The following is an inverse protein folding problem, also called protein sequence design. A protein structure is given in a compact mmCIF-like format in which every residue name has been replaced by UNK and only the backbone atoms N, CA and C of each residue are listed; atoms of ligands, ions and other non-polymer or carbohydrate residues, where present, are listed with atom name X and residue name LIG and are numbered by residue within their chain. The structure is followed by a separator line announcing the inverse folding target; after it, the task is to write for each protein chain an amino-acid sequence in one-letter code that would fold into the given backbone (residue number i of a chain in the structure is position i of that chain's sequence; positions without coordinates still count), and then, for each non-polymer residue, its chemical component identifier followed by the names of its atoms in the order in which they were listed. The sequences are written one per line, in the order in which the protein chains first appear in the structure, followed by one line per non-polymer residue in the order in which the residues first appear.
data_IF_101489898186
#
_entry.id   IF_101489898186
#
_cell.length_a   1.000
_cell.length_b   1.000
_cell.length_c   1.000
_cell.angle_alpha   90.00
_cell.angle_beta   90.00
_cell.angle_gamma   90.00
#
_symmetry.space_group_name_H-M   'P 1'
#
loop_
_entity.id
_entity.type
_entity.pdbx_description
1 polymer ?
#
# COMPACT_ATOMS: atom_id res chain seq x y z
N UNK A 1 -21.27 25.69 -7.77
CA UNK A 1 -20.23 25.78 -6.37
C UNK A 1 -20.11 24.04 -6.59
N UNK A 2 -21.56 23.36 -6.26
CA UNK A 2 -21.70 21.95 -5.66
C UNK A 2 -20.40 20.79 -7.18
N UNK A 3 -20.83 21.20 -8.22
CA UNK A 3 -20.40 20.27 -9.46
C UNK A 3 -19.06 19.91 -9.43
N UNK A 4 -18.46 21.36 -9.55
CA UNK A 4 -16.90 21.42 -9.66
C UNK A 4 -16.71 20.61 -8.30
N UNK A 5 -16.34 20.89 -7.24
CA UNK A 5 -15.90 20.40 -6.37
C UNK A 5 -16.37 18.61 -6.18
N UNK A 6 -17.77 18.27 -6.55
CA UNK A 6 -17.86 16.62 -7.19
C UNK A 6 -16.54 16.36 -7.84
N UNK A 7 -16.19 16.73 -8.96
CA UNK A 7 -15.66 16.58 -10.17
C UNK A 7 -14.08 15.82 -9.44
N UNK A 8 -13.67 16.72 -8.33
CA UNK A 8 -12.47 17.00 -8.03
C UNK A 8 -12.62 15.24 -7.28
N UNK A 9 -13.29 15.22 -6.25
CA UNK A 9 -13.69 14.58 -5.31
C UNK A 9 -13.56 12.75 -6.01
N UNK A 10 -14.19 12.79 -7.03
CA UNK A 10 -14.52 11.73 -7.33
C UNK A 10 -13.56 11.02 -7.97
N UNK A 11 -12.70 12.00 -8.85
CA UNK A 11 -11.29 11.56 -8.96
C UNK A 11 -10.20 10.71 -7.90
N UNK A 12 -10.40 11.27 -6.56
CA UNK A 12 -9.64 11.21 -5.43
C UNK A 12 -10.69 10.18 -4.74
N UNK A 13 -11.42 8.96 -4.98
CA UNK A 13 -11.76 7.84 -4.64
C UNK A 13 -11.24 7.23 -4.93
N UNK A 14 -10.66 6.70 -6.48
CA UNK A 14 -10.43 5.70 -6.83
C UNK A 14 -8.98 5.62 -5.86
N UNK A 15 -8.04 6.50 -5.93
CA UNK A 15 -6.97 6.53 -4.84
C UNK A 15 -7.28 5.95 -3.74
N UNK A 16 -8.05 6.34 -2.63
CA UNK A 16 -8.87 6.03 -1.58
C UNK A 16 -9.49 4.46 -1.78
N UNK A 17 -9.92 3.81 -2.73
CA UNK A 17 -10.20 2.95 -3.26
C UNK A 17 -8.87 2.01 -2.98
N UNK A 18 -7.81 2.19 -3.68
CA UNK A 18 -6.73 1.61 -4.00
C UNK A 18 -6.33 1.41 -2.33
N UNK A 19 -6.22 2.67 -1.89
CA UNK A 19 -5.51 2.33 -0.23
C UNK A 19 -6.17 1.55 0.40
N UNK A 20 -7.68 1.73 0.29
CA UNK A 20 -7.94 0.34 1.63
C UNK A 20 -7.83 -0.96 0.77
N UNK A 21 -8.31 -0.88 -0.08
CA UNK A 21 -7.32 -2.49 -1.01
C UNK A 21 -6.46 -2.86 -0.45
N UNK A 22 -4.88 -2.08 -0.81
CA UNK A 22 -3.33 -2.59 -0.29
C UNK A 22 -3.66 -2.75 1.09
N UNK A 23 -4.45 -1.69 2.03
CA UNK A 23 -4.54 -2.13 3.76
C UNK A 23 -4.90 -3.21 3.81
N UNK A 24 -6.22 -3.87 3.34
CA UNK A 24 -6.29 -4.94 3.31
C UNK A 24 -5.81 -6.44 3.03
N UNK A 25 -4.88 -6.22 2.12
CA UNK A 25 -3.68 -7.36 1.96
C UNK A 25 -2.69 -7.16 2.67
N UNK A 26 -2.09 -5.94 3.18
CA UNK A 26 -0.89 -6.04 4.29
C UNK A 26 -1.63 -6.92 5.80
N UNK A 27 -3.00 -6.12 5.94
CA UNK A 27 -3.78 -7.09 7.17
C UNK A 27 -3.63 -8.16 6.95
N UNK A 28 -4.04 -8.84 5.96
CA UNK A 28 -4.17 -10.27 5.40
C UNK A 28 -2.82 -10.76 5.56
N UNK A 29 -1.46 -10.13 5.08
CA UNK A 29 -0.31 -10.74 5.29
C UNK A 29 0.64 -10.01 6.58
N UNK A 30 -0.22 -10.22 7.95
CA UNK A 30 -0.15 -10.25 9.12
C UNK A 30 0.79 -8.61 9.44
N UNK A 31 1.15 -7.70 8.66
CA UNK A 31 2.03 -6.96 8.70
C UNK A 31 0.90 -5.44 8.51
N UNK A 32 0.27 -4.99 9.85
CA UNK A 32 -0.65 -3.99 9.73
C UNK A 32 0.53 -3.03 10.27
N UNK A 33 1.35 -2.54 10.72
CA UNK A 33 2.29 -1.75 10.96
C UNK A 33 2.53 -0.97 9.90
N UNK A 34 3.19 -1.46 8.76
CA UNK A 34 3.66 -0.50 7.48
C UNK A 34 2.35 0.33 6.98
N UNK A 35 0.97 0.01 6.66
CA UNK A 35 0.00 0.47 6.46
C UNK A 35 -0.43 1.55 7.21
N UNK A 36 -0.45 1.34 8.86
CA UNK A 36 -1.13 2.52 9.81
C UNK A 36 0.56 3.61 9.97
N UNK A 37 1.54 3.51 9.84
CA UNK A 37 2.17 3.99 9.75
C UNK A 37 2.17 5.28 8.65
N UNK A 38 1.91 5.14 6.99
CA UNK A 38 1.95 5.67 6.28
C UNK A 38 0.59 6.43 6.35
N UNK A 39 -0.81 5.67 7.07
CA UNK A 39 -1.68 6.25 6.98
C UNK A 39 -1.84 7.28 8.15
N UNK A 40 -0.91 7.20 9.34
CA UNK A 40 -1.27 8.02 10.55
C UNK A 40 -0.31 9.68 10.12
N UNK A 41 0.77 9.17 9.62
CA UNK A 41 1.69 10.48 8.72
C UNK A 41 1.00 11.56 7.79
N UNK A 42 0.34 10.25 7.09
CA UNK A 42 -0.55 11.72 5.67
C UNK A 42 -1.14 12.09 6.61
N UNK A 43 -2.07 11.60 7.57
CA UNK A 43 -3.15 12.12 8.32
C UNK A 43 -2.46 13.25 9.32
N UNK A 44 -1.73 12.98 9.99
CA UNK A 44 -1.12 14.39 10.86
C UNK A 44 -0.58 14.91 9.67
N UNK A 45 -0.42 15.37 8.38
CA UNK A 45 0.32 16.12 7.37
C UNK A 45 -0.88 17.06 6.84
N UNK A 46 -2.02 16.09 6.81
CA UNK A 46 -3.17 16.84 6.11
C UNK A 46 -3.95 18.03 6.56
N UNK A 47 -3.47 18.53 8.59
CA UNK A 47 -3.87 19.14 8.97
C UNK A 47 -2.89 20.16 8.94
N UNK A 48 -1.99 20.57 8.89
CA UNK A 48 -0.70 21.75 9.05
C UNK A 48 -1.07 22.09 7.34
N UNK A 49 -1.30 20.75 6.20
CA UNK A 49 -1.37 21.71 4.93
C UNK A 49 -2.55 22.14 4.99
N UNK A 50 -3.88 22.02 5.30
CA UNK A 50 -5.46 22.70 5.69
C UNK A 50 -5.32 23.87 6.24
N UNK A 51 -4.35 24.18 7.41
CA UNK A 51 -4.41 25.55 7.96
C UNK A 51 -3.14 26.03 7.43
N UNK A 52 -2.09 25.97 6.52
CA UNK A 52 -1.48 26.73 4.91
C UNK A 52 -2.92 27.29 4.41
N UNK A 53 -3.32 26.54 3.80
CA UNK A 53 -4.38 26.99 2.97
C UNK A 53 -5.14 27.98 3.47
N UNK A 54 -6.18 27.50 4.96
CA UNK A 54 -6.30 28.77 5.75
C UNK A 54 -5.76 29.89 5.79
N UNK A 55 -4.67 30.15 5.78
CA UNK A 55 -3.28 31.48 6.34
C UNK A 55 -3.17 32.18 5.26
N UNK A 56 -3.38 31.26 3.75
CA UNK A 56 -3.33 31.80 2.30
C UNK A 56 -4.73 32.57 2.00
N UNK A 57 -5.44 32.30 2.98
CA UNK A 57 -7.24 33.21 2.30
C UNK A 57 -7.80 32.83 1.01
N UNK A 58 -6.99 31.23 1.31
CA UNK A 58 -7.56 30.54 -0.42
C UNK A 58 -9.23 30.15 -0.49
N UNK A 59 -9.85 29.81 -1.37
CA UNK A 59 -11.20 29.45 -1.24
C UNK A 59 -11.07 28.17 -1.06
N UNK A 60 -12.25 27.31 -0.33
CA UNK A 60 -12.52 25.96 0.45
C UNK A 60 -12.37 24.91 -0.98
N UNK A 61 -12.57 25.46 -1.82
CA UNK A 61 -12.03 24.30 -3.23
C UNK A 61 -10.87 23.89 -2.79
N UNK A 62 -9.78 24.50 -2.55
CA UNK A 62 -8.29 24.44 -2.06
C UNK A 62 -7.83 23.55 -0.96
N UNK A 63 -8.89 23.39 -0.12
CA UNK A 63 -9.11 22.64 1.30
C UNK A 63 -9.11 20.95 0.39
N UNK A 64 -10.38 20.89 -0.36
CA UNK A 64 -10.39 19.50 -0.86
C UNK A 64 -9.48 19.40 -1.86
N UNK A 65 -8.79 20.04 -2.81
CA UNK A 65 -7.97 19.60 -3.47
C UNK A 65 -6.54 19.29 -2.51
N UNK A 66 -6.33 19.72 -1.55
CA UNK A 66 -5.18 19.33 -0.65
C UNK A 66 -5.41 18.33 -0.29
N UNK A 67 -7.22 17.39 0.83
CA UNK A 67 -7.28 16.22 0.96
C UNK A 67 -6.62 15.12 -0.06
N UNK A 68 -7.49 15.36 -0.98
CA UNK A 68 -7.25 14.88 -2.58
C UNK A 68 -5.83 14.67 -2.85
N UNK A 69 -5.15 15.36 -2.89
CA UNK A 69 -3.37 15.26 -3.18
C UNK A 69 -2.90 14.30 -2.11
N UNK A 70 -3.11 14.40 -0.63
CA UNK A 70 -2.54 13.89 0.59
C UNK A 70 -3.18 12.38 0.42
N UNK A 71 -4.32 12.12 -0.24
CA UNK A 71 -5.07 10.31 -0.59
C UNK A 71 -4.60 10.03 -1.40
N UNK A 72 -4.35 10.90 -2.80
CA UNK A 72 -3.59 10.75 -4.06
C UNK A 72 -1.52 10.15 -3.43
N UNK A 73 -0.85 11.07 -2.51
CA UNK A 73 0.60 10.77 -2.13
C UNK A 73 0.05 9.44 -2.03
N UNK A 74 -0.53 8.97 -0.40
CA UNK A 74 -0.88 7.87 0.33
C UNK A 74 -0.87 6.53 -0.40
N UNK A 75 -1.37 6.58 -1.42
CA UNK A 75 -2.07 5.34 -2.43
C UNK A 75 -0.80 5.34 -2.79
N UNK A 76 -0.08 5.94 -3.60
CA UNK A 76 1.03 5.65 -4.20
C UNK A 76 2.17 4.91 -3.53
N UNK A 77 3.12 5.71 -2.08
CA UNK A 77 3.47 4.92 -1.36
C UNK A 77 2.90 3.64 -0.77
N UNK A 78 1.57 3.49 -0.41
CA UNK A 78 1.09 1.91 -0.06
C UNK A 78 1.31 0.98 -0.97
N UNK A 79 0.65 1.49 -2.19
CA UNK A 79 1.30 0.72 -3.96
C UNK A 79 2.99 0.18 -3.87
N UNK A 80 3.98 1.17 -4.04
CA UNK A 80 5.22 1.15 -3.67
C UNK A 80 5.95 -0.11 -2.35
N UNK A 81 5.18 0.16 -1.61
CA UNK A 81 5.48 -0.94 -0.36
C UNK A 81 5.18 -1.95 -0.35
N UNK A 82 4.08 -2.36 -1.17
CA UNK A 82 2.88 -3.13 -1.31
C UNK A 82 4.07 -3.85 -2.03
N UNK A 83 4.42 -3.95 -3.61
CA UNK A 83 5.18 -4.28 -4.19
C UNK A 83 6.90 -4.89 -3.66
N UNK A 84 7.25 -4.25 -3.08
CA UNK A 84 8.67 -4.64 -2.68
C UNK A 84 8.49 -5.30 -1.81
N UNK A 85 7.40 -6.09 -0.97
CA UNK A 85 6.77 -6.80 0.24
C UNK A 85 6.68 -8.25 -0.69
N UNK A 86 5.96 -7.99 -1.94
CA UNK A 86 5.31 -8.80 -2.56
C UNK A 86 6.58 -9.78 -2.86
N UNK A 87 7.62 -9.18 -4.00
CA UNK A 87 8.47 -9.36 -4.51
C UNK A 87 9.02 -10.22 -3.51
N UNK A 88 9.56 -9.89 -2.42
CA UNK A 88 10.85 -10.54 -1.44
C UNK A 88 9.53 -11.74 -0.53
N UNK A 89 8.31 -11.87 -1.02
CA UNK A 89 7.61 -13.19 -0.16
C UNK A 89 7.93 -13.94 -1.39
N UNK A 90 7.87 -13.91 -2.66
CA UNK A 90 8.03 -14.64 -4.25
C UNK A 90 9.21 -15.20 -3.81
N UNK A 91 10.40 -14.65 -4.15
CA UNK A 91 11.30 -14.99 -4.01
C UNK A 91 11.84 -15.70 -2.84
N UNK A 92 11.07 -15.55 -1.51
CA UNK A 92 11.19 -16.58 -0.34
C UNK A 92 10.79 -17.89 -0.84
N UNK A 93 9.15 -17.43 -1.34
CA UNK A 93 8.49 -18.63 -1.60
C UNK A 93 9.48 -19.39 -2.43
N UNK A 94 10.01 -19.21 -3.41
CA UNK A 94 10.34 -19.84 -4.42
C UNK A 94 11.72 -20.71 -3.98
N UNK A 95 13.04 -20.10 -2.82
CA UNK A 95 14.02 -20.71 -2.63
C UNK A 95 13.70 -22.00 -1.60
N UNK A 96 12.39 -21.42 -0.92
CA UNK A 96 11.42 -22.97 0.17
C UNK A 96 11.25 -24.16 -1.07
N UNK A 97 10.96 -23.74 -1.83
CA UNK A 97 10.05 -24.85 -2.61
C UNK A 97 11.04 -25.73 -3.09
N UNK A 98 12.08 -24.93 -3.68
CA UNK A 98 13.13 -25.19 -4.71
C UNK A 98 14.32 -26.01 -3.55
N UNK A 99 14.32 -25.60 -2.08
CA UNK A 99 15.19 -25.94 -1.58
C UNK A 99 14.39 -27.47 -0.98
N UNK A 100 13.13 -27.74 -0.57
CA UNK A 100 11.74 -28.73 -0.46
C UNK A 100 12.33 -29.89 -1.54
N UNK A 101 12.28 -29.39 -2.88
CA UNK A 101 12.91 -30.33 -4.14
C UNK A 101 13.77 -30.68 -4.37
N UNK A 102 14.84 -30.23 -3.93
CA UNK A 102 16.34 -30.69 -3.58
C UNK A 102 15.90 -31.78 -2.70
N UNK A 103 15.48 -31.67 -1.23
CA UNK A 103 15.84 -32.74 -0.37
C UNK A 103 15.19 -33.64 -1.10
N UNK A 104 13.50 -33.67 -1.40
CA UNK A 104 13.16 -34.82 -2.08
C UNK A 104 14.10 -35.61 -2.88
N UNK A 105 14.31 -34.80 -4.02
CA UNK A 105 15.33 -35.88 -5.02
C UNK A 105 16.20 -36.48 -4.36
N UNK A 106 17.41 -35.74 -3.78
CA UNK A 106 18.57 -36.60 -2.69
C UNK A 106 17.79 -37.66 -1.67
N UNK A 107 16.32 -37.64 -1.78
CA UNK A 107 16.24 -38.54 -0.70
C UNK A 107 15.29 -40.04 -1.25
N UNK A 108 14.75 -39.63 -2.36
CA UNK A 108 14.52 -40.59 -3.61
C UNK A 108 15.81 -41.33 -4.16
N UNK A 109 16.47 -40.60 -4.43
CA UNK A 109 18.34 -41.37 -4.81
C UNK A 109 18.27 -42.40 -3.93
N UNK A 110 18.69 -41.76 -2.26
CA UNK A 110 19.44 -42.35 -1.27
C UNK A 110 18.69 -43.78 -1.05
N UNK A 111 16.97 -43.84 -1.04
CA UNK A 111 16.23 -44.97 -0.79
C UNK A 111 16.36 -45.96 -2.04
N UNK A 112 16.70 -45.33 -3.39
CA UNK A 112 16.78 -46.52 -4.56
C UNK A 112 18.14 -47.09 -4.84
N UNK A 113 19.26 -46.51 -4.12
CA UNK A 113 20.55 -47.31 -3.90
C UNK A 113 20.83 -48.28 -2.69
N UNK A 114 19.51 -48.28 -1.86
CA UNK A 114 19.82 -49.49 -0.88
C UNK A 114 18.88 -50.61 -0.87
N UNK A 115 17.64 -50.03 -1.94
CA UNK A 115 17.00 -51.62 -2.67
C UNK A 115 17.39 -52.09 -3.64
#
# INVERSE_FOLDING_TARGET
MGVSYLKVLAFSEIFLALEIGISGMFNGLKNTKTPTIISTFSNALRIPLAYLVFYLKLDITYIWAVISFCTFLKGILNYIFLRNLLEKTLILNYNVLKKIKIWYYTFVIFYKIFD
#
